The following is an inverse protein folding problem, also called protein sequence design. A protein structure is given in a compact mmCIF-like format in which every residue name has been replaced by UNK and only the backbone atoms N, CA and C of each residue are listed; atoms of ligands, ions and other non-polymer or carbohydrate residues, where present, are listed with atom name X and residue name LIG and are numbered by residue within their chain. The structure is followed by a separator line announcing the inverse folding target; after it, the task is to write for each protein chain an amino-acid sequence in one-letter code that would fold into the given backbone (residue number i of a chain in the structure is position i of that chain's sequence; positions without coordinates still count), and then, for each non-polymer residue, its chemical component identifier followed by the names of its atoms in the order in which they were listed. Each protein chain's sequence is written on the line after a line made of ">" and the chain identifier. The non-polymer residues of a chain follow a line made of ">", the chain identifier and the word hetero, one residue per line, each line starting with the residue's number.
data_IF_848803411639
#
_entry.id   IF_848803411639
#
_cell.length_a   1.000
_cell.length_b   1.000
_cell.length_c   1.000
_cell.angle_alpha   90.00
_cell.angle_beta   90.00
_cell.angle_gamma   90.00
#
_symmetry.space_group_name_H-M   'P 1'
#
loop_
_entity.id
_entity.type
_entity.pdbx_description
1 polymer ?
#
# COMPACT_ATOMS: atom_id res chain seq x y z
N UNK A 1 0.26 -1.09 -34.40
CA UNK A 1 0.54 -1.12 -33.11
C UNK A 1 -0.89 -0.52 -32.24
N UNK A 2 -1.05 -1.84 -31.80
CA UNK A 2 -2.48 -1.87 -30.81
C UNK A 2 -2.05 -0.53 -29.61
N UNK A 3 -2.45 0.75 -29.95
CA UNK A 3 -2.50 1.80 -28.75
C UNK A 3 -3.26 1.05 -27.63
N UNK A 4 -2.04 0.40 -26.30
CA UNK A 4 -3.19 0.31 -25.20
C UNK A 4 -4.01 1.05 -24.56
N UNK A 5 -5.15 1.17 -24.54
CA UNK A 5 -5.83 2.43 -24.30
C UNK A 5 -6.09 2.51 -22.52
N UNK A 6 -5.25 3.21 -22.08
CA UNK A 6 -5.45 3.52 -20.85
C UNK A 6 -6.94 3.68 -20.61
N UNK A 7 -6.99 3.02 -19.34
CA UNK A 7 -8.40 3.24 -18.61
C UNK A 7 -8.45 4.70 -17.69
N UNK A 8 -9.06 5.70 -18.57
CA UNK A 8 -8.98 7.17 -18.05
C UNK A 8 -10.15 7.22 -17.00
N UNK A 9 -11.17 6.77 -16.93
CA UNK A 9 -11.74 6.60 -15.73
C UNK A 9 -10.97 5.48 -14.31
N UNK A 10 -10.04 4.94 -14.48
CA UNK A 10 -9.57 4.48 -13.90
C UNK A 10 -8.32 5.73 -12.86
N UNK A 11 -7.53 6.03 -13.98
CA UNK A 11 -7.14 7.05 -13.47
C UNK A 11 -7.86 8.42 -12.49
N UNK A 12 -9.25 8.78 -13.00
CA UNK A 12 -9.88 9.58 -12.37
C UNK A 12 -10.12 8.90 -11.41
N UNK A 13 -10.36 7.64 -10.99
CA UNK A 13 -10.94 7.08 -10.27
C UNK A 13 -9.44 7.33 -8.83
N UNK A 14 -8.23 7.17 -9.56
CA UNK A 14 -7.58 7.33 -8.47
C UNK A 14 -6.79 8.19 -8.08
N UNK A 15 -7.61 9.72 -8.24
CA UNK A 15 -7.45 11.22 -8.60
C UNK A 15 -8.28 11.06 -7.41
N UNK A 16 -9.59 11.31 -7.47
CA UNK A 16 -10.38 11.24 -6.50
C UNK A 16 -10.01 10.29 -4.98
N UNK A 17 -9.47 9.17 -5.57
CA UNK A 17 -9.38 8.44 -3.87
C UNK A 17 -7.66 9.46 -3.79
N UNK A 18 -6.75 9.72 -3.71
CA UNK A 18 -5.82 10.67 -3.33
C UNK A 18 -6.43 12.03 -2.56
N UNK A 19 -7.34 12.60 -3.10
CA UNK A 19 -8.36 13.92 -2.55
C UNK A 19 -8.66 13.10 -1.51
N UNK A 20 -9.29 12.24 -1.69
CA UNK A 20 -10.23 12.02 -0.28
C UNK A 20 -9.29 11.30 1.04
N UNK A 21 -7.94 10.66 1.12
CA UNK A 21 -6.72 10.24 1.65
C UNK A 21 -6.47 11.92 2.36
N UNK A 22 -6.78 12.82 1.14
CA UNK A 22 -6.51 14.45 1.96
C UNK A 22 -7.50 14.72 2.92
N UNK A 23 -8.43 14.88 2.61
CA UNK A 23 -9.95 15.22 2.89
C UNK A 23 -10.20 14.18 4.84
N UNK A 24 -9.34 13.17 4.63
CA UNK A 24 -9.15 12.22 5.65
C UNK A 24 -8.10 12.68 6.78
N UNK A 25 -7.83 13.60 6.78
CA UNK A 25 -6.18 13.50 7.22
C UNK A 25 -6.57 14.81 7.85
N UNK A 26 -7.34 15.92 7.33
CA UNK A 26 -7.87 17.22 7.43
C UNK A 26 -8.74 17.17 8.42
N UNK A 27 -9.78 16.11 8.47
CA UNK A 27 -10.86 15.99 8.81
C UNK A 27 -11.13 15.47 10.44
N UNK A 28 -10.87 16.78 11.58
CA UNK A 28 -11.10 16.46 12.80
C UNK A 28 -12.36 15.28 13.33
N UNK A 29 -13.16 15.48 12.41
CA UNK A 29 -14.35 14.28 12.94
C UNK A 29 -13.92 13.03 12.06
N UNK A 30 -13.84 11.84 13.32
CA UNK A 30 -13.52 10.70 13.39
C UNK A 30 -14.60 9.84 12.81
N UNK A 31 -15.79 10.46 12.83
CA UNK A 31 -16.78 9.07 11.74
C UNK A 31 -16.82 9.71 10.23
N UNK A 32 -16.16 11.11 9.53
CA UNK A 32 -15.53 11.41 8.55
C UNK A 32 -14.03 10.50 8.06
N UNK A 33 -13.09 10.51 9.38
CA UNK A 33 -11.75 10.30 9.02
C UNK A 33 -12.22 8.46 8.84
N UNK A 34 -13.17 7.84 9.48
CA UNK A 34 -12.72 6.01 9.78
C UNK A 34 -13.86 5.70 8.56
N UNK A 35 -15.18 6.55 8.29
CA UNK A 35 -15.76 5.85 6.81
C UNK A 35 -14.70 6.16 5.36
N UNK A 36 -14.09 7.59 5.52
CA UNK A 36 -13.08 7.89 4.13
C UNK A 36 -12.33 6.33 4.60
N UNK A 37 -11.60 6.33 5.77
CA UNK A 37 -10.54 5.14 5.69
C UNK A 37 -10.94 3.99 4.77
N UNK A 38 -12.11 2.99 5.11
CA UNK A 38 -12.35 2.51 5.00
C UNK A 38 -12.80 1.72 3.96
N UNK A 39 -12.73 2.89 2.69
CA UNK A 39 -12.85 2.58 1.45
C UNK A 39 -11.43 3.09 0.08
N UNK A 40 -11.00 4.55 0.71
CA UNK A 40 -10.00 4.72 -0.33
C UNK A 40 -8.92 4.34 -0.29
N UNK A 41 -8.62 3.20 0.84
CA UNK A 41 -7.01 2.59 0.98
C UNK A 41 -7.45 1.33 -0.07
N UNK A 42 -8.61 0.32 0.25
CA UNK A 42 -8.74 -0.36 -0.30
C UNK A 42 -9.31 -0.24 -2.21
N UNK A 43 -9.43 0.92 -2.33
CA UNK A 43 -9.45 1.82 -3.69
C UNK A 43 -8.51 1.19 -4.76
N UNK A 44 -7.14 1.60 -3.89
CA UNK A 44 -5.76 1.80 -4.65
C UNK A 44 -5.63 0.15 -4.40
N UNK A 45 -6.09 -0.56 -4.05
CA UNK A 45 -5.71 -2.07 -4.20
C UNK A 45 -6.53 -2.42 -5.23
N UNK A 46 -7.33 -2.64 -5.20
CA UNK A 46 -8.44 -2.59 -6.18
C UNK A 46 -7.97 -2.65 -7.60
N UNK A 47 -7.99 -1.17 -7.83
CA UNK A 47 -7.56 -0.28 -9.13
C UNK A 47 -6.10 -1.25 -9.50
N UNK A 48 -5.20 -1.35 -8.73
CA UNK A 48 -3.94 -2.03 -9.40
C UNK A 48 -4.39 -3.51 -9.49
N UNK A 49 -5.16 -4.38 -8.83
CA UNK A 49 -5.50 -5.30 -9.66
C UNK A 49 -6.21 -5.51 -10.49
N UNK A 50 -6.93 -4.50 -10.82
CA UNK A 50 -7.80 -4.40 -12.33
C UNK A 50 -6.67 -4.31 -13.75
N UNK A 51 -5.89 -3.95 -13.43
CA UNK A 51 -4.73 -2.97 -14.09
C UNK A 51 -3.60 -4.47 -14.11
N UNK A 52 -3.53 -5.72 -13.66
CA UNK A 52 -3.02 -6.65 -13.50
C UNK A 52 -2.17 -7.40 -14.61
N UNK A 53 -0.94 -7.70 -14.57
CA UNK A 53 -0.90 -8.58 -16.04
C UNK A 53 0.61 -9.57 -15.29
N UNK A 54 0.37 -11.00 -15.33
CA UNK A 54 0.86 -12.19 -15.02
C UNK A 54 2.34 -11.56 -15.44
N UNK A 55 3.07 -11.37 -14.51
CA UNK A 55 4.89 -11.19 -15.32
C UNK A 55 5.77 -12.54 -14.85
N UNK A 56 6.84 -12.81 -15.07
CA UNK A 56 7.87 -13.34 -14.92
C UNK A 56 8.05 -12.74 -13.20
N UNK A 57 8.67 -13.56 -12.00
CA UNK A 57 8.66 -13.01 -10.58
C UNK A 57 9.61 -12.12 -10.44
N UNK A 58 11.23 -12.72 -11.50
CA UNK A 58 12.67 -11.69 -11.07
C UNK A 58 12.06 -10.45 -11.70
N UNK A 59 11.31 -10.40 -12.83
CA UNK A 59 11.38 -9.17 -14.11
C UNK A 59 9.92 -7.95 -13.25
N UNK A 60 9.48 -8.55 -12.53
CA UNK A 60 8.04 -8.10 -11.88
C UNK A 60 9.11 -7.23 -10.28
N UNK A 61 9.44 -8.29 -9.50
CA UNK A 61 10.14 -7.88 -8.43
C UNK A 61 11.41 -6.28 -8.71
N UNK A 62 12.06 -6.55 -9.69
CA UNK A 62 13.44 -5.27 -10.24
C UNK A 62 12.25 -4.33 -10.07
N UNK A 63 10.99 -4.43 -11.84
CA UNK A 63 10.36 -3.29 -11.55
C UNK A 63 9.83 -2.60 -10.68
N UNK A 64 9.42 -3.32 -9.66
CA UNK A 64 8.67 -2.77 -8.36
C UNK A 64 9.07 -2.37 -7.60
N UNK A 65 10.66 -2.90 -7.60
CA UNK A 65 11.41 -1.68 -6.63
C UNK A 65 11.73 -0.64 -7.08
N UNK A 66 12.24 -0.18 -8.59
CA UNK A 66 11.95 0.60 -9.45
C UNK A 66 11.24 2.04 -9.01
N UNK A 67 9.94 1.21 -9.42
CA UNK A 67 9.06 2.10 -9.03
C UNK A 67 8.54 2.43 -7.59
N UNK A 68 8.64 1.66 -6.82
CA UNK A 68 8.24 1.83 -5.68
C UNK A 68 9.11 1.83 -4.44
N UNK A 69 10.00 1.28 -4.05
CA UNK A 69 11.33 1.04 -3.16
C UNK A 69 12.08 2.17 -3.27
N UNK A 70 12.65 2.91 -4.75
CA UNK A 70 13.06 3.56 -4.59
C UNK A 70 12.94 4.73 -4.14
N UNK A 71 11.48 5.03 -5.08
CA UNK A 71 10.71 6.37 -4.53
C UNK A 71 10.39 6.63 -3.21
N UNK A 72 10.20 5.22 -2.69
CA UNK A 72 9.55 5.14 -1.05
C UNK A 72 11.17 5.38 -0.15
N UNK A 73 12.32 5.12 -0.55
CA UNK A 73 13.74 5.55 0.04
C UNK A 73 14.06 6.93 0.04
N UNK A 74 13.89 7.16 -1.06
CA UNK A 74 14.19 8.67 -1.71
C UNK A 74 13.78 9.69 -1.19
N UNK A 75 12.57 9.63 -1.30
CA UNK A 75 11.07 10.81 -0.63
C UNK A 75 11.27 10.29 1.24
N UNK A 76 11.09 9.00 1.38
CA UNK A 76 11.46 8.78 2.56
C UNK A 76 12.45 9.94 3.73
N UNK A 77 13.51 9.42 2.77
CA UNK A 77 14.86 9.94 3.36
C UNK A 77 14.91 11.84 3.45
N UNK A 78 14.12 12.46 2.40
CA UNK A 78 14.07 13.99 2.39
C UNK A 78 13.12 14.53 2.97
N UNK A 79 12.31 13.41 3.74
CA UNK A 79 11.45 13.79 4.52
C UNK A 79 11.73 13.68 5.76
N UNK A 80 12.20 12.64 6.25
CA UNK A 80 12.68 12.38 7.87
C UNK A 80 14.22 13.23 7.75
N UNK A 81 14.96 13.53 6.47
CA UNK A 81 15.92 14.73 7.06
C UNK A 81 14.66 15.76 7.31
N UNK A 82 14.16 16.54 6.69
CA UNK A 82 13.17 17.57 6.73
C UNK A 82 12.81 17.84 8.16
N UNK A 83 12.01 16.37 8.70
CA UNK A 83 11.47 16.34 9.89
C UNK A 83 12.60 16.32 10.77
N UNK A 84 14.05 15.90 11.05
CA UNK A 84 14.65 15.95 11.77
C UNK A 84 15.47 17.45 12.31
N UNK A 85 15.58 17.88 11.31
CA UNK A 85 15.90 19.10 11.13
C UNK A 85 15.48 20.70 11.53
N UNK A 86 13.90 20.31 10.65
CA UNK A 86 12.57 21.60 10.88
C UNK A 86 11.39 21.29 11.66
N UNK A 87 11.00 20.57 11.28
CA UNK A 87 9.48 20.00 11.77
C UNK A 87 9.55 19.98 13.14
N UNK A 88 10.23 19.23 13.32
CA UNK A 88 10.21 18.81 15.46
C UNK A 88 10.70 19.68 15.76
N UNK A 89 10.83 20.91 15.96
CA UNK A 89 11.34 22.23 16.62
C UNK A 89 10.33 22.90 16.66
N UNK A 90 8.95 22.65 15.84
CA UNK A 90 7.62 23.25 15.79
C UNK A 90 6.59 22.24 16.49
N UNK A 91 6.72 21.22 16.43
CA UNK A 91 5.79 19.76 16.71
C UNK A 91 6.49 19.30 17.88
N UNK A 92 5.62 18.69 18.80
CA UNK A 92 6.25 18.27 19.81
C UNK A 92 5.80 16.56 19.19
N UNK A 93 7.55 16.33 19.39
CA UNK A 93 7.26 14.28 18.89
C UNK A 93 8.60 13.75 19.75
N UNK A 94 8.27 12.41 20.49
CA UNK A 94 8.78 11.84 21.82
C UNK A 94 9.54 10.93 20.64
N UNK A 95 9.32 11.14 19.50
CA UNK A 95 9.97 10.48 18.68
C UNK A 95 11.85 10.57 18.36
N UNK A 96 12.77 9.82 18.77
CA UNK A 96 13.77 9.41 18.59
C UNK A 96 14.62 9.74 17.10
N UNK A 97 15.65 10.07 16.24
CA UNK A 97 15.59 10.26 15.01
C UNK A 97 15.97 8.16 14.98
N UNK A 98 16.71 7.82 15.38
CA UNK A 98 16.64 6.41 15.44
C UNK A 98 15.53 5.48 15.20
N UNK A 99 14.53 5.60 16.02
CA UNK A 99 13.35 4.84 15.95
C UNK A 99 12.77 5.62 14.90
N UNK A 100 12.96 6.64 14.29
CA UNK A 100 12.40 7.29 12.74
C UNK A 100 12.87 6.57 11.60
N UNK A 101 14.50 6.22 11.94
CA UNK A 101 15.14 5.38 11.17
C UNK A 101 14.52 4.36 10.86
N UNK A 102 14.82 3.48 11.79
CA UNK A 102 14.16 1.87 11.95
C UNK A 102 12.97 2.20 11.28
N UNK A 103 11.54 3.40 11.50
CA UNK A 103 10.56 3.04 11.27
C UNK A 103 10.44 2.95 9.18
N UNK A 104 11.26 4.06 8.63
CA UNK A 104 11.22 3.84 7.78
C UNK A 104 11.98 2.75 6.58
N UNK A 105 13.22 2.41 7.63
CA UNK A 105 13.74 0.97 7.27
C UNK A 105 12.51 -0.69 7.31
N UNK A 106 11.55 -0.82 8.62
CA UNK A 106 11.08 -1.84 8.78
C UNK A 106 9.46 -1.19 7.97
N UNK A 107 9.02 -0.49 7.53
CA UNK A 107 7.57 -0.22 6.97
C UNK A 107 6.75 -0.10 8.08
N UNK A 108 7.39 0.86 9.65
CA UNK A 108 6.45 0.48 10.64
C UNK A 108 5.84 1.52 11.12
N UNK A 109 4.15 0.92 11.06
CA UNK A 109 3.50 2.47 11.14
C UNK A 109 3.85 3.30 12.36
N UNK A 110 3.69 2.64 13.29
CA UNK A 110 4.50 3.26 15.13
C UNK A 110 5.08 3.93 14.80
N UNK A 111 6.35 3.69 13.96
CA UNK A 111 7.45 4.59 13.68
C UNK A 111 7.75 5.80 12.57
N UNK A 112 6.44 5.76 12.33
CA UNK A 112 6.50 6.51 11.14
C UNK A 112 5.99 7.93 11.59
N UNK A 113 6.09 8.50 12.96
CA UNK A 113 5.38 9.80 13.09
C UNK A 113 5.86 10.89 12.00
N UNK A 114 6.82 11.36 11.79
CA UNK A 114 7.33 12.54 10.95
C UNK A 114 6.60 11.88 9.42
N UNK A 115 5.76 10.99 8.84
CA UNK A 115 4.98 10.63 7.43
C UNK A 115 4.08 9.48 7.63
N UNK A 116 3.34 9.86 8.39
CA UNK A 116 2.66 8.28 8.65
C UNK A 116 2.22 7.52 7.34
N UNK A 117 2.16 8.49 6.11
CA UNK A 117 1.76 8.05 4.74
C UNK A 117 2.43 6.94 4.21
N UNK A 118 3.62 7.14 4.48
CA UNK A 118 4.62 6.26 3.92
C UNK A 118 4.30 4.41 4.42
N UNK A 119 4.09 4.05 5.14
CA UNK A 119 3.12 3.13 5.57
C UNK A 119 2.26 2.35 4.10
N UNK A 120 1.95 2.75 3.78
CA UNK A 120 1.51 2.43 1.92
C UNK A 120 2.28 1.87 1.42
N UNK A 121 3.25 2.20 0.69
CA UNK A 121 4.01 1.90 -0.05
C UNK A 121 4.60 0.19 0.16
N UNK A 122 5.50 0.08 0.86
CA UNK A 122 6.01 -1.13 1.58
C UNK A 122 4.62 -2.07 1.18
N UNK A 123 3.64 -1.42 2.23
CA UNK A 123 2.67 -2.55 2.09
C UNK A 123 2.33 -2.80 0.38
N UNK A 124 1.95 -2.01 -0.49
CA UNK A 124 1.77 -2.11 -1.90
C UNK A 124 2.22 -2.73 -2.57
N UNK A 125 3.98 -2.89 -2.23
CA UNK A 125 4.95 -3.45 -3.02
C UNK A 125 4.70 -5.05 -2.56
N UNK A 126 4.34 -5.23 -1.33
CA UNK A 126 4.58 -6.59 -1.05
C UNK A 126 2.98 -7.28 -1.33
N UNK A 127 2.27 -6.97 -1.39
CA UNK A 127 0.47 -6.98 -1.83
C UNK A 127 0.82 -7.46 -3.51
N UNK A 128 1.81 -6.39 -3.81
CA UNK A 128 1.46 -6.68 -5.41
C UNK A 128 2.48 -8.12 -5.91
N UNK A 129 3.79 -7.94 -5.25
CA UNK A 129 4.63 -9.00 -5.18
C UNK A 129 4.23 -10.53 -4.75
N UNK A 130 3.80 -10.24 -3.70
CA UNK A 130 2.88 -11.89 -3.08
C UNK A 130 1.78 -12.37 -3.73
N UNK A 131 0.96 -11.57 -4.56
CA UNK A 131 0.09 -11.44 -5.47
C UNK A 131 0.42 -12.33 -6.86
N UNK A 132 1.83 -11.41 -7.40
CA UNK A 132 2.31 -12.03 -8.77
C UNK A 132 3.22 -13.34 -8.62
N UNK A 133 3.37 -13.84 -7.34
CA UNK A 133 4.18 -15.46 -6.95
C UNK A 133 3.32 -16.17 -6.79
N UNK A 134 2.31 -15.78 -6.21
CA UNK A 134 1.20 -16.73 -5.88
C UNK A 134 0.63 -17.35 -7.17
N UNK A 135 0.67 -16.38 -8.35
CA UNK A 135 -0.39 -16.40 -9.76
C UNK A 135 0.82 -17.11 -10.45
N UNK A 136 1.93 -17.18 -10.46
CA UNK A 136 3.32 -17.76 -11.04
C UNK A 136 3.50 -19.36 -10.84
N UNK A 137 3.76 -19.45 -9.24
CA UNK A 137 3.84 -21.08 -8.54
C UNK A 137 2.18 -21.66 -8.68
N UNK A 138 0.99 -20.97 -8.68
CA UNK A 138 -0.16 -21.90 -9.15
C UNK A 138 -0.85 -21.49 -10.19
N UNK A 139 -2.08 -20.79 -9.99
CA UNK A 139 -2.78 -20.16 -10.99
C UNK A 139 -3.72 -18.92 -10.32
N UNK A 140 -4.61 -18.09 -11.46
CA UNK A 140 -5.15 -17.32 -11.07
C UNK A 140 -6.37 -17.96 -9.61
N UNK A 141 -7.46 -18.74 -9.86
CA UNK A 141 -8.25 -19.54 -9.41
C UNK A 141 -7.33 -19.40 -8.02
N UNK A 142 -6.15 -20.64 -7.76
CA UNK A 142 -5.53 -20.69 -6.10
C UNK A 142 -5.60 -19.60 -6.06
N UNK A 143 -4.84 -18.59 -6.51
CA UNK A 143 -4.85 -16.59 -5.91
C UNK A 143 -5.75 -16.16 -5.24
N UNK A 144 -6.88 -16.56 -6.19
CA UNK A 144 -8.25 -15.82 -5.25
C UNK A 144 -8.42 -16.93 -4.29
N UNK A 145 -8.41 -17.91 -4.09
CA UNK A 145 -8.92 -19.02 -2.50
C UNK A 145 -7.72 -18.46 -1.71
N UNK A 146 -6.42 -18.81 -2.08
CA UNK A 146 -5.50 -18.03 -0.75
C UNK A 146 -5.75 -16.14 -0.69
N UNK A 147 -5.90 -15.56 -1.61
CA UNK A 147 -6.04 -13.87 -1.10
C UNK A 147 -7.18 -13.92 0.09
N UNK A 148 -8.54 -14.57 -0.28
CA UNK A 148 -9.63 -14.54 0.92
C UNK A 148 -9.42 -15.27 1.95
N UNK A 149 -9.04 -16.60 1.77
CA UNK A 149 -8.10 -17.28 2.85
C UNK A 149 -7.34 -16.38 3.97
N UNK A 150 -6.37 -15.40 3.40
CA UNK A 150 -5.58 -14.21 3.90
C UNK A 150 -6.42 -12.84 4.78
N UNK A 151 -7.69 -12.74 3.89
CA UNK A 151 -8.21 -11.51 4.56
C UNK A 151 -9.18 -11.87 5.58
N UNK A 152 -10.00 -13.68 5.56
CA UNK A 152 -9.92 -14.04 7.02
C UNK A 152 -9.33 -14.33 7.97
N UNK A 153 -8.30 -14.54 7.82
CA UNK A 153 -6.96 -14.53 8.99
C UNK A 153 -6.76 -13.30 9.26
N UNK A 154 -6.93 -12.14 8.63
CA UNK A 154 -6.58 -11.02 9.41
C UNK A 154 -8.20 -10.60 10.72
N UNK A 155 -9.03 -10.80 9.80
CA UNK A 155 -10.28 -10.32 10.27
C UNK A 155 -10.35 -11.51 11.77
N UNK A 156 -10.30 -12.88 11.48
CA UNK A 156 -10.31 -13.97 12.46
C UNK A 156 -8.98 -13.98 14.03
N UNK A 157 -7.90 -13.11 13.13
CA UNK A 157 -6.43 -13.31 13.86
C UNK A 157 -6.15 -12.05 14.51
N UNK A 158 -5.97 -11.29 15.31
CA UNK A 158 -5.28 -10.03 15.63
C UNK A 158 -3.74 -10.41 15.60
N UNK A 159 -3.43 -9.95 14.20
CA UNK A 159 -1.85 -9.90 13.77
C UNK A 159 -1.28 -8.78 14.63
N UNK A 160 0.28 -9.22 14.77
CA UNK A 160 1.06 -8.36 15.57
C UNK A 160 1.53 -6.98 14.20
N UNK A 161 1.97 -6.05 14.33
CA UNK A 161 2.54 -5.46 12.96
C UNK A 161 3.63 -5.73 12.69
N UNK A 162 3.96 -5.89 11.13
CA UNK A 162 5.08 -7.01 10.62
C UNK A 162 5.57 -6.05 9.92
N UNK A 163 7.29 -6.41 9.42
CA UNK A 163 7.61 -5.55 8.97
C UNK A 163 6.98 -5.20 7.56
N UNK A 164 7.08 -4.14 7.00
CA UNK A 164 6.29 -3.74 5.88
C UNK A 164 5.10 -4.07 5.33
N UNK A 165 4.71 -3.74 7.11
CA UNK A 165 3.19 -4.20 6.58
C UNK A 165 2.29 -4.98 6.23
N UNK A 166 3.43 -6.26 6.66
CA UNK A 166 2.69 -7.75 5.72
C UNK A 166 1.19 -8.06 6.52
N UNK A 167 1.09 -7.54 7.62
CA UNK A 167 0.00 -7.80 8.76
C UNK A 167 -1.27 -7.09 7.43
N UNK A 168 -1.05 -6.22 7.35
CA UNK A 168 -2.32 -5.49 6.62
C UNK A 168 -2.21 -5.89 4.84
N UNK A 169 -0.99 -6.68 4.53
CA UNK A 169 -1.25 -7.31 3.07
C UNK A 169 -2.35 -8.15 3.34
N UNK A 170 -2.76 -8.81 4.29
CA UNK A 170 -3.94 -9.61 4.72
C UNK A 170 -5.09 -9.55 4.35
N UNK A 171 -5.05 -8.19 4.70
CA UNK A 171 -6.36 -7.31 4.58
C UNK A 171 -6.73 -7.00 3.34
N UNK A 172 -5.49 -6.65 2.51
CA UNK A 172 -5.70 -5.95 1.17
C UNK A 172 -5.85 -6.80 0.19
N UNK A 173 -4.86 -7.81 0.17
CA UNK A 173 -5.01 -8.79 -1.16
C UNK A 173 -5.95 -9.11 -1.56
N UNK A 174 -7.20 -9.08 -1.30
CA UNK A 174 -8.35 -9.47 -1.68
C UNK A 174 -9.11 -8.91 -2.22
N UNK A 175 -8.87 -7.12 -1.98
CA UNK A 175 -8.77 -5.71 -2.90
C UNK A 175 -8.17 -6.29 -4.00
N UNK A 176 -7.40 -6.74 -4.43
CA UNK A 176 -6.13 -6.33 -5.17
C UNK A 176 -6.80 -7.95 -6.20
N UNK A 177 -6.88 -9.13 -5.76
CA UNK A 177 -7.77 -10.39 -6.27
C UNK A 177 -8.99 -10.00 -6.88
N UNK A 178 -9.69 -9.06 -6.29
CA UNK A 178 -10.97 -8.80 -6.73
C UNK A 178 -10.98 -7.58 -7.84
N UNK A 179 -10.13 -6.63 -7.93
CA UNK A 179 -9.89 -6.28 -9.07
C UNK A 179 -9.09 -6.64 -10.40
N UNK A 180 -8.32 -8.10 -10.18
CA UNK A 180 -7.58 -8.74 -11.53
C UNK A 180 -8.86 -10.04 -11.56
N UNK A 181 -9.75 -10.07 -10.49
CA UNK A 181 -10.88 -11.23 -11.07
C UNK A 181 -11.78 -10.47 -12.43
N UNK A 182 -12.37 -8.89 -11.80
CA UNK A 182 -13.36 -8.52 -12.50
C UNK A 182 -12.24 -8.26 -14.03
N UNK A 183 -11.59 -7.53 -14.56
CA UNK A 183 -10.57 -7.27 -15.01
C UNK A 183 -10.40 -8.52 -16.20
N UNK A 184 -10.38 -9.51 -15.83
CA UNK A 184 -10.33 -11.11 -16.35
C UNK A 184 -11.75 -11.59 -17.59
N UNK A 185 -12.95 -10.75 -17.10
CA UNK A 185 -14.26 -11.15 -17.13
C UNK A 185 -14.73 -9.78 -18.49
#
# INVERSE_FOLDING_TARGET
>A
MMKTSRLSWLDIMKGIGIILVVVGHISSNKIIFNWLYSFHMPLFFFAAGWVYKKKQFLIDIKRRIQTIVIPYFSFGLVVLIYWQLIERKFRYSNMSFTKALLGLLSGEYNYLDFNVHLWFLPCFFLTVILFNVIVNITNKKIAYIISAVMSLIFIAVPLPEMLWGLDRVFMYIAFYAIGDYISDD
#
